data_IF_138685427781
#
_entry.id   IF_138685427781
#
_cell.length_a   1.000
_cell.length_b   1.000
_cell.length_c   1.000
_cell.angle_alpha   90.00
_cell.angle_beta   90.00
_cell.angle_gamma   90.00
#
_symmetry.space_group_name_H-M   'P 1'
#
loop_
_entity.id
_entity.type
_entity.pdbx_description
1 polymer ?
#
# COMPACT_ATOMS: atom_id res chain seq x y z
N UNK A 1 30.07 -20.79 -7.31
CA UNK A 1 29.57 -19.39 -7.51
C UNK A 1 28.39 -19.14 -7.64
N UNK A 2 27.97 -18.38 -7.05
CA UNK A 2 26.37 -18.02 -7.12
C UNK A 2 26.06 -16.89 -7.75
N UNK A 3 25.16 -15.82 -8.19
CA UNK A 3 24.85 -15.12 -8.77
C UNK A 3 25.00 -13.89 -7.77
N UNK A 4 23.85 -13.74 -6.51
CA UNK A 4 23.28 -12.66 -5.88
C UNK A 4 23.28 -13.39 -4.47
N UNK A 5 24.22 -12.65 -3.92
CA UNK A 5 23.85 -12.78 -2.02
C UNK A 5 23.14 -11.58 -1.22
N UNK A 6 22.28 -11.71 -0.57
CA UNK A 6 21.33 -10.70 0.14
C UNK A 6 21.63 -10.57 1.59
N UNK A 7 21.69 -9.47 2.58
CA UNK A 7 21.15 -9.51 3.71
C UNK A 7 21.52 -8.34 4.44
N UNK A 8 20.44 -7.71 5.46
CA UNK A 8 20.81 -6.71 6.26
C UNK A 8 22.30 -5.66 6.33
N UNK A 9 22.68 -4.56 6.30
CA UNK A 9 23.35 -3.70 6.58
C UNK A 9 24.33 -4.20 7.17
N UNK A 10 24.16 -4.93 8.53
CA UNK A 10 24.80 -5.58 9.48
C UNK A 10 25.43 -6.67 9.50
N UNK A 11 24.77 -7.47 8.24
CA UNK A 11 25.28 -8.47 8.00
C UNK A 11 26.72 -8.82 7.33
N UNK A 12 27.15 -6.99 7.00
CA UNK A 12 28.50 -7.31 5.82
C UNK A 12 29.98 -7.63 6.74
N UNK A 13 29.66 -7.12 7.92
CA UNK A 13 30.34 -7.79 9.38
C UNK A 13 29.84 -8.15 10.66
N UNK A 14 30.52 -9.22 11.07
CA UNK A 14 31.13 -10.17 10.52
C UNK A 14 30.62 -10.85 9.93
N UNK A 15 29.61 -10.97 9.40
CA UNK A 15 28.67 -12.10 9.13
C UNK A 15 28.83 -12.68 7.38
N UNK A 16 29.32 -12.24 6.44
CA UNK A 16 29.11 -11.92 5.14
C UNK A 16 30.67 -12.26 4.81
N UNK A 17 31.29 -11.60 5.76
CA UNK A 17 32.91 -11.90 5.67
C UNK A 17 33.44 -12.84 6.47
N UNK A 18 33.08 -13.66 6.77
CA UNK A 18 33.05 -14.92 7.59
C UNK A 18 32.65 -15.80 6.61
N UNK A 19 31.50 -15.87 6.04
CA UNK A 19 31.26 -16.90 5.15
C UNK A 19 31.94 -16.64 3.71
N UNK A 20 32.23 -15.23 3.64
CA UNK A 20 33.34 -15.62 2.14
C UNK A 20 34.62 -16.12 2.77
N UNK A 21 35.17 -15.96 3.96
CA UNK A 21 36.63 -16.67 4.27
C UNK A 21 36.65 -18.35 4.34
N UNK A 22 34.61 -18.64 4.78
CA UNK A 22 35.03 -20.27 5.12
C UNK A 22 34.73 -20.80 3.77
N UNK A 23 34.10 -20.05 2.74
CA UNK A 23 33.40 -20.81 1.75
C UNK A 23 35.00 -20.73 0.96
N UNK A 24 34.94 -19.41 0.40
CA UNK A 24 36.14 -19.13 -0.51
C UNK A 24 37.33 -19.84 0.15
N UNK A 25 38.11 -20.08 1.36
CA UNK A 25 38.90 -20.69 1.93
C UNK A 25 38.78 -22.41 1.91
N UNK A 26 37.66 -22.81 1.69
CA UNK A 26 37.57 -24.23 1.31
C UNK A 26 37.27 -24.57 0.09
N UNK A 27 36.91 -23.77 -1.03
CA UNK A 27 36.88 -24.07 -2.07
C UNK A 27 38.08 -23.65 -3.69
N UNK A 28 38.32 -22.57 -2.75
CA UNK A 28 39.60 -21.49 -3.79
C UNK A 28 38.71 -20.90 -4.73
N UNK A 29 37.18 -20.88 -4.54
CA UNK A 29 36.58 -19.74 -5.60
C UNK A 29 35.45 -18.90 -5.00
N UNK A 30 35.08 -17.67 -5.79
CA UNK A 30 34.35 -16.64 -5.26
C UNK A 30 32.83 -16.76 -4.56
N UNK A 31 32.41 -16.64 -3.72
CA UNK A 31 31.24 -17.08 -2.79
C UNK A 31 30.12 -16.93 -3.96
N UNK A 32 29.82 -15.50 -4.28
CA UNK A 32 28.87 -14.84 -4.90
C UNK A 32 29.55 -13.62 -6.06
N UNK A 33 28.49 -13.37 -7.04
CA UNK A 33 29.07 -12.28 -7.95
C UNK A 33 28.96 -11.07 -7.76
N UNK A 34 27.50 -10.63 -6.82
CA UNK A 34 27.02 -9.52 -5.96
C UNK A 34 26.88 -9.98 -5.07
N UNK A 35 27.22 -8.55 -4.07
CA UNK A 35 26.32 -9.14 -2.95
C UNK A 35 25.28 -7.52 -2.34
N UNK A 36 24.45 -7.92 -2.09
CA UNK A 36 23.17 -6.48 -2.15
C UNK A 36 22.46 -6.44 -0.40
N UNK A 37 22.74 -5.69 -0.04
CA UNK A 37 22.76 -5.15 1.18
C UNK A 37 21.41 -4.00 1.76
N UNK A 38 20.53 -4.38 2.24
CA UNK A 38 19.50 -2.97 2.85
C UNK A 38 19.93 -2.28 3.78
N UNK A 39 19.43 -1.58 3.38
CA UNK A 39 19.81 -0.61 5.03
C UNK A 39 18.45 -0.86 6.43
N UNK A 40 19.05 -0.06 7.34
CA UNK A 40 18.35 -0.20 8.56
C UNK A 40 16.94 0.23 8.16
N UNK A 41 16.02 -0.18 9.38
CA UNK A 41 15.15 0.52 9.90
C UNK A 41 15.35 1.14 11.16
N UNK A 42 14.65 2.46 11.01
CA UNK A 42 15.26 3.18 12.24
C UNK A 42 13.56 3.58 12.96
N UNK A 43 13.71 3.80 14.23
CA UNK A 43 12.31 4.30 14.72
C UNK A 43 12.43 6.05 15.41
N UNK A 44 11.54 6.37 14.76
CA UNK A 44 11.86 7.93 15.49
C UNK A 44 13.22 8.65 15.31
N UNK A 45 14.17 8.48 14.44
CA UNK A 45 15.33 8.63 14.19
C UNK A 45 16.34 7.89 15.11
N UNK A 46 16.33 7.42 15.90
CA UNK A 46 16.56 6.29 16.75
C UNK A 46 16.69 5.05 16.09
N UNK A 47 17.75 4.20 16.54
CA UNK A 47 17.95 2.44 16.74
C UNK A 47 16.99 2.10 16.96
N UNK A 48 16.47 1.26 16.39
CA UNK A 48 15.00 -0.05 16.84
C UNK A 48 15.86 -0.98 17.61
N UNK A 49 15.78 -0.75 18.88
CA UNK A 49 15.78 -1.92 20.30
C UNK A 49 14.66 -2.27 21.11
N UNK A 50 14.89 -3.93 21.59
CA UNK A 50 14.02 -4.07 22.69
C UNK A 50 14.19 -3.69 23.95
N UNK A 51 15.05 -2.74 24.09
CA UNK A 51 16.13 -2.44 25.14
C UNK A 51 15.63 -1.01 25.28
N UNK A 52 15.36 0.06 24.50
CA UNK A 52 14.71 1.32 24.16
C UNK A 52 12.94 1.79 24.06
N UNK A 53 12.41 0.36 24.35
CA UNK A 53 11.37 0.05 24.45
C UNK A 53 10.11 0.49 22.72
N UNK A 54 10.64 0.79 21.71
CA UNK A 54 10.77 1.45 20.68
C UNK A 54 10.59 0.15 19.67
N UNK A 55 10.69 -1.04 20.12
CA UNK A 55 10.59 -1.80 18.53
C UNK A 55 8.72 -2.52 19.01
N UNK A 56 8.60 -2.68 17.31
CA UNK A 56 7.66 -2.94 16.59
C UNK A 56 7.74 -4.18 16.26
N UNK A 57 6.83 -5.34 16.36
CA UNK A 57 6.77 -6.52 15.98
C UNK A 57 5.65 -6.14 14.31
N UNK A 58 5.71 -7.15 13.15
CA UNK A 58 5.03 -6.97 12.27
C UNK A 58 3.48 -7.31 12.56
N UNK A 59 3.32 -8.21 13.59
CA UNK A 59 1.90 -8.54 14.22
C UNK A 59 1.11 -7.05 14.88
N UNK A 60 1.78 -6.27 15.42
CA UNK A 60 1.37 -4.52 16.14
C UNK A 60 1.23 -3.98 15.47
N UNK A 61 1.92 -3.60 14.38
CA UNK A 61 1.31 -2.79 12.89
C UNK A 61 0.55 -3.35 12.24
N UNK A 62 -0.05 -5.04 12.03
CA UNK A 62 -0.90 -5.25 10.87
C UNK A 62 -2.33 -5.04 11.75
N UNK A 63 -2.30 -5.06 13.23
CA UNK A 63 -3.02 -4.48 14.10
C UNK A 63 -3.48 -3.14 13.70
N UNK A 64 -2.64 -2.23 13.39
CA UNK A 64 -2.98 -0.52 13.05
C UNK A 64 -3.15 -0.46 11.74
N UNK A 65 -2.41 -1.29 10.84
CA UNK A 65 -2.41 -0.92 9.32
C UNK A 65 -2.86 -2.07 8.55
N UNK A 66 -3.42 -2.50 6.90
CA UNK A 66 -3.61 -3.52 6.41
C UNK A 66 -1.71 -3.39 5.88
N UNK A 67 -1.69 -4.94 5.29
CA UNK A 67 -0.20 -5.38 4.90
C UNK A 67 0.03 -4.73 3.58
N UNK A 68 -0.89 -3.97 2.72
CA UNK A 68 -0.33 -3.44 1.64
C UNK A 68 -0.08 -1.88 2.16
N UNK A 69 -0.38 -1.12 3.14
CA UNK A 69 0.11 0.11 3.47
C UNK A 69 1.31 -0.34 4.00
N UNK A 70 1.57 -1.32 4.66
CA UNK A 70 3.00 -1.43 5.14
C UNK A 70 3.93 -1.47 4.35
N UNK A 71 3.73 -2.88 3.34
CA UNK A 71 4.23 -2.93 1.57
C UNK A 71 4.83 -1.67 0.86
N UNK A 72 3.86 -0.83 0.98
CA UNK A 72 3.77 0.23 -0.01
C UNK A 72 4.64 1.19 0.73
N UNK A 73 5.00 1.53 2.24
CA UNK A 73 5.71 2.31 2.93
C UNK A 73 6.87 1.81 3.00
N UNK A 74 7.28 0.83 2.83
CA UNK A 74 8.70 0.04 2.36
C UNK A 74 9.30 0.50 0.97
N UNK A 75 8.59 -0.22 0.13
CA UNK A 75 9.09 0.30 -1.65
C UNK A 75 8.83 1.76 -1.74
N UNK A 76 8.48 2.56 -1.15
CA UNK A 76 8.22 3.73 -1.99
C UNK A 76 9.95 4.87 -1.24
N UNK A 77 10.60 4.24 -0.34
CA UNK A 77 12.24 4.01 -0.11
C UNK A 77 12.77 3.13 -0.80
N UNK A 78 13.95 4.12 -1.27
CA UNK A 78 15.29 3.02 -1.78
C UNK A 78 15.81 1.87 -0.97
N UNK A 79 15.70 0.54 -1.03
CA UNK A 79 16.16 -0.18 -0.31
C UNK A 79 17.38 -0.20 0.52
N UNK A 80 18.59 0.30 -0.08
CA UNK A 80 19.79 0.71 0.14
C UNK A 80 19.96 1.34 1.84
N UNK A 81 18.61 2.56 1.46
CA UNK A 81 18.51 3.76 2.27
C UNK A 81 17.86 3.20 3.75
N UNK A 82 18.35 4.03 5.16
CA UNK A 82 17.73 3.80 6.03
C UNK A 82 16.25 4.11 5.84
N UNK A 83 14.96 3.12 6.47
CA UNK A 83 13.80 3.49 6.92
C UNK A 83 13.37 4.08 7.88
N UNK A 84 12.84 5.06 7.89
CA UNK A 84 12.65 5.61 9.11
C UNK A 84 10.72 5.19 9.38
N UNK A 85 10.63 4.45 10.57
CA UNK A 85 9.02 3.98 10.82
C UNK A 85 8.71 5.01 12.11
N UNK A 86 7.65 5.35 11.33
CA UNK A 86 6.24 6.28 12.46
C UNK A 86 5.28 5.69 12.02
N UNK A 87 4.57 6.12 13.13
CA UNK A 87 3.00 5.77 12.66
C UNK A 87 2.44 7.29 12.16
N UNK A 88 3.17 8.63 11.64
CA UNK A 88 3.23 9.23 10.99
C UNK A 88 3.22 9.20 9.52
N UNK A 89 4.48 8.51 9.32
CA UNK A 89 4.32 7.64 8.04
C UNK A 89 4.05 7.17 7.10
N UNK A 90 3.80 5.75 8.40
CA UNK A 90 2.17 5.08 7.77
C UNK A 90 1.55 5.70 7.57
N UNK A 91 0.80 6.49 8.39
CA UNK A 91 -0.90 7.23 7.91
C UNK A 91 -0.42 8.01 6.49
N UNK A 92 0.70 8.69 6.07
CA UNK A 92 1.23 9.51 4.77
C UNK A 92 1.50 7.82 3.43
N UNK A 93 1.93 7.04 4.23
CA UNK A 93 1.73 5.79 3.04
C UNK A 93 0.20 5.19 2.71
N UNK A 94 -0.20 5.35 3.58
CA UNK A 94 -1.72 4.60 3.47
C UNK A 94 -2.41 6.19 2.64
N UNK A 95 -2.45 7.49 2.75
CA UNK A 95 -2.68 8.37 1.91
C UNK A 95 -2.28 8.21 1.11
N UNK A 96 -1.19 8.18 1.01
CA UNK A 96 -0.72 8.08 -0.87
C UNK A 96 -1.12 6.98 -1.72
N UNK A 97 -1.50 5.84 -0.80
CA UNK A 97 -1.58 4.52 -1.60
C UNK A 97 -3.32 4.51 -1.86
N UNK A 98 -3.64 5.52 -1.08
CA UNK A 98 -5.53 5.76 -1.04
C UNK A 98 -5.65 6.36 -2.52
N UNK A 99 -4.76 7.34 -3.04
CA UNK A 99 -4.91 8.05 -4.13
C UNK A 99 -4.31 7.10 -5.67
N UNK A 100 -4.10 6.31 -5.59
CA UNK A 100 -3.92 5.54 -6.41
C UNK A 100 -5.18 4.30 -6.51
N UNK A 101 -5.70 3.93 -5.36
CA UNK A 101 -6.60 3.33 -5.61
C UNK A 101 -8.34 3.75 -6.26
N UNK A 102 -7.72 5.22 -5.40
CA UNK A 102 -9.12 6.32 -6.10
C UNK A 102 -9.27 6.17 -7.68
N UNK A 103 -7.95 6.07 -8.31
CA UNK A 103 -7.59 6.29 -9.97
C UNK A 103 -8.36 5.32 -10.41
N UNK A 104 -7.94 4.33 -9.70
CA UNK A 104 -8.88 2.35 -10.17
C UNK A 104 -10.53 2.34 -9.50
N UNK A 105 -10.17 3.20 -8.67
CA UNK A 105 -11.86 3.17 -8.59
C UNK A 105 -12.92 3.76 -9.28
N UNK A 106 -12.06 4.62 -10.29
CA UNK A 106 -12.58 5.90 -11.05
C UNK A 106 -13.17 5.06 -12.60
N UNK A 107 -12.24 3.88 -12.77
CA UNK A 107 -12.65 3.58 -13.84
C UNK A 107 -12.14 1.95 -13.87
N UNK A 108 -13.47 1.14 -14.49
CA UNK A 108 -12.80 -0.38 -14.44
C UNK A 108 -11.24 -0.60 -15.24
N UNK A 109 -10.33 -1.10 -14.80
CA UNK A 109 -9.18 -1.27 -15.70
C UNK A 109 -9.21 -2.53 -16.57
N UNK A 110 -9.21 -2.38 -17.63
CA UNK A 110 -8.64 -3.34 -18.97
C UNK A 110 -7.71 -4.20 -18.41
N UNK A 111 -7.47 -5.78 -18.63
CA UNK A 111 -6.57 -6.63 -18.63
C UNK A 111 -5.62 -6.64 -19.70
N UNK A 112 -4.40 -5.63 -19.07
CA UNK A 112 -3.65 -5.37 -20.64
C UNK A 112 -1.93 -6.34 -20.08
N UNK A 113 -1.35 -6.88 -20.97
CA UNK A 113 0.07 -6.83 -20.90
C UNK A 113 0.77 -6.03 -21.26
N UNK A 114 2.24 -5.90 -20.36
CA UNK A 114 2.30 -4.48 -19.87
C UNK A 114 3.83 -4.46 -21.41
N UNK A 115 3.43 -3.37 -22.15
CA UNK A 115 4.24 -2.89 -23.62
C UNK A 115 5.37 -1.92 -22.75
N UNK A 116 6.60 -2.43 -22.96
CA UNK A 116 7.36 -1.71 -22.43
C UNK A 116 8.53 -0.80 -23.54
N UNK A 117 7.56 -1.16 -24.67
CA UNK A 117 7.70 0.77 -25.48
C UNK A 117 6.40 1.50 -24.89
N UNK A 118 5.71 1.30 -23.96
CA UNK A 118 5.15 2.43 -23.64
C UNK A 118 5.34 3.59 -23.12
N UNK A 119 5.64 5.23 -22.82
CA UNK A 119 6.63 6.16 -22.23
C UNK A 119 6.15 5.90 -20.69
N UNK A 120 4.93 5.37 -20.02
CA UNK A 120 5.19 4.99 -18.87
C UNK A 120 5.86 4.08 -18.20
N UNK A 121 5.47 2.75 -18.58
CA UNK A 121 6.31 1.40 -18.97
C UNK A 121 7.77 1.45 -18.67
N UNK A 122 8.28 1.83 -20.06
CA UNK A 122 9.54 1.77 -20.12
C UNK A 122 10.28 3.17 -18.89
N UNK A 123 9.73 4.18 -18.57
CA UNK A 123 10.17 4.91 -17.23
C UNK A 123 10.21 4.15 -16.28
N UNK A 124 9.06 3.29 -15.64
CA UNK A 124 9.04 2.39 -14.82
C UNK A 124 10.38 1.05 -14.91
N UNK A 125 10.42 0.60 -15.79
CA UNK A 125 11.90 -0.11 -16.00
C UNK A 125 12.82 0.45 -15.78
N UNK A 126 13.13 1.35 -16.56
CA UNK A 126 14.40 2.43 -16.43
C UNK A 126 14.73 2.08 -14.63
N UNK A 127 13.70 2.93 -14.06
CA UNK A 127 13.70 3.20 -12.58
C UNK A 127 14.54 2.06 -11.82
N UNK A 128 13.84 1.11 -12.60
CA UNK A 128 13.86 -0.78 -11.62
C UNK A 128 15.39 -1.05 -11.98
N UNK A 129 15.17 -0.63 -12.98
CA UNK A 129 16.97 -1.72 -13.98
C UNK A 129 17.82 -0.55 -12.97
N UNK A 130 17.84 0.48 -12.17
CA UNK A 130 19.14 1.32 -11.75
C UNK A 130 18.64 1.19 -10.28
N UNK A 131 19.23 -0.20 -9.89
CA UNK A 131 19.48 -0.65 -8.42
C UNK A 131 18.10 -0.56 -7.96
N UNK A 132 17.26 -1.15 -8.32
CA UNK A 132 15.76 -1.23 -8.00
C UNK A 132 15.09 -0.15 -7.33
N UNK A 133 15.53 1.15 -8.21
CA UNK A 133 14.66 2.64 -7.83
C UNK A 133 13.40 2.46 -8.01
N UNK A 134 12.90 1.62 -6.57
CA UNK A 134 11.75 2.00 -6.20
C UNK A 134 10.81 3.25 -6.32
N UNK A 135 11.09 4.18 -5.24
CA UNK A 135 10.75 5.80 -5.35
C UNK A 135 10.54 6.29 -6.28
N UNK A 136 11.00 6.42 -7.43
CA UNK A 136 11.21 6.62 -9.41
C UNK A 136 10.01 5.76 -9.73
N UNK A 137 10.20 4.93 -9.57
CA UNK A 137 9.34 3.40 -10.06
C UNK A 137 7.58 4.16 -9.40
N UNK A 138 7.36 4.23 -8.27
CA UNK A 138 6.45 4.70 -7.70
C UNK A 138 5.79 6.30 -8.21
N UNK A 139 7.20 7.15 -8.45
CA UNK A 139 6.58 7.90 -8.92
C UNK A 139 5.49 8.43 -10.53
N UNK A 140 6.46 7.37 -10.91
CA UNK A 140 5.61 6.86 -12.48
C UNK A 140 4.47 6.34 -12.08
N UNK A 141 4.08 5.38 -11.15
CA UNK A 141 2.86 5.36 -10.69
C UNK A 141 1.82 5.79 -10.16
N UNK A 142 2.19 7.42 -9.57
CA UNK A 142 1.35 8.79 -9.34
C UNK A 142 0.83 9.36 -10.50
N UNK A 143 2.02 9.88 -11.35
CA UNK A 143 1.84 10.25 -12.98
C UNK A 143 0.82 9.76 -13.65
N UNK A 144 0.47 7.86 -13.85
CA UNK A 144 -0.35 7.53 -14.59
C UNK A 144 -1.68 7.55 -13.75
N UNK A 145 -1.64 7.72 -12.47
CA UNK A 145 -2.66 7.81 -11.93
C UNK A 145 -3.52 9.01 -12.06
N UNK A 146 -2.74 10.16 -12.36
CA UNK A 146 -2.95 11.42 -12.52
C UNK A 146 -3.84 11.54 -14.06
N UNK A 147 -3.24 10.55 -15.01
CA UNK A 147 -3.68 10.32 -16.31
C UNK A 147 -4.81 9.73 -16.62
N UNK A 148 -5.04 8.72 -15.89
CA UNK A 148 -6.37 7.74 -15.18
C UNK A 148 -7.42 8.37 -15.12
N UNK A 149 -7.40 9.44 -14.21
CA UNK A 149 -8.20 10.71 -13.50
C UNK A 149 -8.84 11.26 -14.94
N UNK A 150 -7.73 11.70 -15.27
CA UNK A 150 -7.65 12.57 -16.52
C UNK A 150 -8.49 12.58 -17.67
N UNK A 151 -8.02 11.36 -18.15
CA UNK A 151 -8.31 10.34 -19.74
C UNK A 151 -9.54 9.39 -19.11
N UNK A 152 -9.87 8.92 -18.17
CA UNK A 152 -10.64 8.12 -17.90
C UNK A 152 -10.40 6.67 -18.42
N UNK A 153 -9.32 6.84 -18.73
CA UNK A 153 -8.98 5.41 -20.27
C UNK A 153 -9.03 4.35 -19.15
N UNK A 154 -9.21 3.21 -19.55
CA UNK A 154 -9.69 1.68 -18.92
C UNK A 154 -8.15 0.85 -19.23
N UNK A 155 -7.49 1.34 -20.02
CA UNK A 155 -5.84 0.56 -20.71
C UNK A 155 -4.94 1.57 -19.83
N UNK A 156 -5.05 2.63 -19.65
CA UNK A 156 -4.51 3.31 -18.51
C UNK A 156 -4.33 3.27 -16.98
N UNK A 157 -5.35 2.44 -17.11
CA UNK A 157 -5.59 2.24 -15.64
C UNK A 157 -5.18 0.79 -15.50
N UNK A 158 -5.33 -0.39 -16.43
CA UNK A 158 -4.83 -1.38 -16.81
C UNK A 158 -3.48 -1.73 -16.78
N UNK A 159 -3.24 -1.06 -16.76
CA UNK A 159 -1.20 -0.64 -16.92
C UNK A 159 -1.10 0.06 -15.37
N UNK A 160 -1.54 1.00 -15.09
CA UNK A 160 -1.58 1.50 -13.37
C UNK A 160 -1.38 -0.08 -12.55
N UNK A 161 -2.30 -0.75 -12.69
CA UNK A 161 -2.96 -1.92 -11.96
C UNK A 161 -1.33 -3.09 -12.46
N UNK A 162 -1.27 -3.57 -13.38
CA UNK A 162 -0.15 -3.83 -14.05
C UNK A 162 1.40 -3.80 -13.49
N UNK A 163 1.34 -2.55 -13.67
CA UNK A 163 3.49 -1.87 -13.21
C UNK A 163 3.35 -2.12 -11.45
N UNK A 164 2.22 -1.73 -10.85
CA UNK A 164 1.77 -2.44 -9.70
C UNK A 164 1.66 -2.77 -8.97
N UNK A 165 1.21 -4.00 -9.40
CA UNK A 165 1.74 -5.44 -9.50
C UNK A 165 2.89 -6.06 -9.81
N UNK A 166 3.97 -5.44 -10.09
CA UNK A 166 5.53 -5.68 -10.26
C UNK A 166 5.90 -5.21 -8.71
N UNK A 167 5.34 -3.96 -8.24
CA UNK A 167 6.09 -4.31 -6.79
C UNK A 167 5.07 -4.84 -5.87
N UNK A 168 4.08 -5.48 -6.08
CA UNK A 168 2.91 -6.61 -5.17
C UNK A 168 2.26 -5.35 -4.45
N UNK A 169 1.36 -4.27 -5.46
CA UNK A 169 0.60 -3.00 -5.08
C UNK A 169 -0.33 -3.14 -5.81
N UNK A 170 -1.79 -3.02 -6.12
CA UNK A 170 -3.14 -2.43 -6.31
C UNK A 170 -3.64 -3.82 -6.86
N UNK A 171 -3.72 -4.83 -6.24
CA UNK A 171 -4.08 -6.15 -6.93
C UNK A 171 -5.85 -6.29 -5.71
N UNK A 172 -5.72 -5.41 -4.47
CA UNK A 172 -7.10 -5.57 -4.27
C UNK A 172 -7.85 -4.92 -5.27
N UNK A 173 -9.39 -5.13 -5.07
CA UNK A 173 -10.52 -4.62 -5.71
C UNK A 173 -10.66 -3.12 -4.89
N UNK A 174 -10.67 -2.18 -5.58
CA UNK A 174 -10.56 -0.61 -5.34
C UNK A 174 -11.46 -0.15 -4.45
N UNK A 175 -12.92 -0.48 -4.47
CA UNK A 175 -14.07 -0.28 -3.45
C UNK A 175 -13.73 -0.84 -2.61
N UNK A 176 -13.50 -2.24 -2.40
CA UNK A 176 -13.30 -3.10 -0.98
C UNK A 176 -12.04 -2.39 -0.45
N UNK A 177 -10.67 -2.03 -0.87
CA UNK A 177 -9.59 -1.38 -0.11
C UNK A 177 -10.24 -0.20 0.07
N UNK A 178 -10.42 0.79 -0.55
CA UNK A 178 -11.28 2.03 -0.23
C UNK A 178 -12.46 1.70 1.16
N UNK A 179 -12.87 0.86 0.89
CA UNK A 179 -14.21 0.36 1.76
C UNK A 179 -13.54 -0.15 3.31
N UNK A 180 -12.61 -0.49 3.55
CA UNK A 180 -11.93 -0.95 4.87
C UNK A 180 -11.83 -2.18 4.76
N UNK A 181 -12.18 -3.20 3.38
CA UNK A 181 -12.93 -4.61 3.25
C UNK A 181 -11.76 -5.36 2.76
N UNK A 182 -10.25 -4.53 2.92
CA UNK A 182 -9.08 -4.92 3.01
C UNK A 182 -8.42 -5.47 3.97
N UNK A 183 -7.98 -7.22 4.14
CA UNK A 183 -7.42 -7.54 5.07
C UNK A 183 -7.12 -9.05 5.06
N UNK A 184 -5.93 -9.67 5.60
CA UNK A 184 -6.15 -10.96 5.73
C UNK A 184 -6.83 -10.98 7.31
N UNK A 185 -7.51 -12.10 7.42
CA UNK A 185 -8.01 -12.68 8.88
C UNK A 185 -6.49 -13.37 8.73
N UNK A 186 -5.72 -13.05 9.70
CA UNK A 186 -4.54 -13.69 10.68
C UNK A 186 -5.51 -14.06 11.82
N UNK A 187 -6.12 -14.78 11.60
CA UNK A 187 -6.51 -16.31 12.65
C UNK A 187 -7.37 -17.08 12.66
N UNK A 188 -7.56 -18.12 11.87
CA UNK A 188 -8.11 -19.09 11.67
C UNK A 188 -7.73 -20.33 11.53
N UNK A 189 -7.86 -21.31 12.04
CA UNK A 189 -7.62 -23.02 11.61
C UNK A 189 -8.41 -22.83 10.40
N UNK A 190 -7.88 -24.39 9.60
CA UNK A 190 -8.51 -25.07 8.56
C UNK A 190 -10.11 -25.23 8.79
N UNK A 191 -11.22 -24.48 8.79
CA UNK A 191 -12.33 -24.87 8.77
C UNK A 191 -13.40 -23.97 9.46
N UNK A 192 -12.77 -22.56 10.23
CA UNK A 192 -13.71 -21.92 11.38
C UNK A 192 -13.82 -20.89 10.41
N UNK A 193 -14.78 -20.69 9.90
CA UNK A 193 -15.44 -18.74 9.41
C UNK A 193 -15.57 -18.06 11.11
N UNK A 194 -15.18 -17.15 11.52
CA UNK A 194 -15.60 -16.26 12.20
C UNK A 194 -15.29 -14.63 11.63
N UNK A 195 -16.87 -14.07 11.37
CA UNK A 195 -16.64 -12.53 10.75
C UNK A 195 -16.26 -11.50 11.82
N UNK A 196 -15.27 -11.56 12.09
CA UNK A 196 -14.43 -10.73 13.00
C UNK A 196 -12.76 -10.65 12.44
N UNK A 197 -12.98 -10.15 11.47
CA UNK A 197 -11.48 -9.72 10.73
C UNK A 197 -11.17 -8.56 10.25
N UNK A 198 -12.18 -7.46 10.32
CA UNK A 198 -11.82 -6.16 10.19
C UNK A 198 -10.53 -5.61 11.02
N UNK A 199 -9.33 -5.15 10.56
CA UNK A 199 -8.73 -4.61 11.32
C UNK A 199 -8.83 -3.51 11.97
N UNK A 200 -8.38 -3.76 13.00
CA UNK A 200 -8.70 -2.90 14.34
C UNK A 200 -8.87 -1.34 14.06
N UNK A 201 -7.72 -0.97 12.61
CA UNK A 201 -7.82 0.29 12.17
C UNK A 201 -9.23 0.70 11.80
N UNK A 202 -10.01 0.18 11.21
CA UNK A 202 -11.42 1.01 10.82
C UNK A 202 -12.38 0.76 12.33
N UNK A 203 -12.44 1.47 12.85
CA UNK A 203 -13.46 2.45 13.66
C UNK A 203 -14.70 2.55 13.01
N UNK A 204 -15.51 1.53 11.67
CA UNK A 204 -16.05 2.03 11.51
C UNK A 204 -17.47 1.47 12.05
N UNK A 205 -18.00 1.88 13.26
CA UNK A 205 -19.33 1.68 13.97
C UNK A 205 -20.26 1.81 13.46
N UNK A 206 -20.80 1.38 12.22
CA UNK A 206 -21.96 1.68 11.13
C UNK A 206 -21.59 0.66 10.33
N UNK A 207 -22.76 -0.41 10.37
CA UNK A 207 -23.26 -1.59 9.41
C UNK A 207 -23.27 -0.81 7.33
N UNK A 208 -22.61 -1.55 6.39
CA UNK A 208 -23.52 -1.17 5.24
C UNK A 208 -24.41 -0.75 4.93
N UNK A 209 -25.37 -1.68 5.17
CA UNK A 209 -26.70 -1.25 4.99
C UNK A 209 -27.33 -0.02 5.67
N UNK A 210 -26.77 0.56 7.12
CA UNK A 210 -26.89 1.61 7.51
C UNK A 210 -26.32 2.70 6.74
N UNK A 211 -25.26 2.98 6.19
CA UNK A 211 -24.63 3.40 4.97
C UNK A 211 -25.42 3.53 4.13
N UNK A 212 -25.79 2.68 3.10
CA UNK A 212 -26.63 3.05 2.33
C UNK A 212 -28.06 3.53 2.41
N UNK A 213 -28.91 3.04 3.64
CA UNK A 213 -30.07 3.83 4.27
C UNK A 213 -29.49 5.09 4.75
N UNK A 214 -28.43 5.44 4.87
CA UNK A 214 -28.44 7.24 5.35
C UNK A 214 -28.51 7.86 3.86
N UNK A 215 -27.24 7.52 2.58
CA UNK A 215 -27.14 7.85 1.74
C UNK A 215 -28.60 7.52 0.68
N UNK A 216 -29.34 7.37 0.78
CA UNK A 216 -30.69 7.28 0.67
C UNK A 216 -31.69 8.35 0.93
N UNK A 217 -31.57 8.30 2.91
CA UNK A 217 -31.93 9.35 2.99
C UNK A 217 -31.58 11.12 2.82
N UNK A 218 -30.20 10.93 2.64
CA UNK A 218 -29.46 12.33 2.26
C UNK A 218 -29.94 12.61 0.96
N UNK A 219 -30.06 11.76 -0.47
CA UNK A 219 -30.57 11.91 -1.50
C UNK A 219 -32.05 12.27 -1.77
N UNK A 220 -32.58 11.65 -0.93
CA UNK A 220 -34.23 12.07 -0.34
C UNK A 220 -33.91 13.44 0.30
N UNK A 221 -33.35 13.82 0.97
CA UNK A 221 -33.73 15.00 1.40
C UNK A 221 -32.82 16.12 0.34
N UNK A 222 -31.84 15.82 -0.38
CA UNK A 222 -31.63 17.04 -1.73
C UNK A 222 -32.58 17.02 -2.29
N UNK A 223 -33.17 16.44 -2.71
CA UNK A 223 -34.45 16.21 -3.96
C UNK A 223 -35.88 17.34 -2.99
N UNK A 224 -35.84 17.22 -2.25
CA UNK A 224 -37.06 17.77 -0.63
C UNK A 224 -36.06 19.78 -0.69
N UNK A 225 -35.03 19.52 -1.56
CA UNK A 225 -33.87 21.27 -1.13
C UNK A 225 -34.17 21.36 0.50
N UNK A 226 -34.35 20.14 1.54
CA UNK A 226 -34.00 19.81 2.99
C UNK A 226 -32.30 19.66 3.02
N UNK A 227 -31.77 21.13 3.01
CA UNK A 227 -30.05 20.42 2.89
C UNK A 227 -29.57 20.73 4.51
N UNK A 228 -30.44 21.01 5.17
CA UNK A 228 -29.94 21.14 6.44
C UNK A 228 -29.68 19.13 7.32
N UNK A 229 -30.91 18.66 6.70
CA UNK A 229 -31.00 17.20 6.86
C UNK A 229 -29.60 16.38 6.09
N UNK A 230 -29.90 16.78 4.76
CA UNK A 230 -28.72 16.09 3.87
C UNK A 230 -27.34 16.56 4.61
N UNK A 231 -26.68 17.58 5.03
CA UNK A 231 -25.44 18.00 6.02
C UNK A 231 -25.32 17.27 7.21
N UNK A 232 -26.72 16.81 7.68
CA UNK A 232 -26.68 16.35 8.92
C UNK A 232 -26.28 15.05 9.28
N UNK A 233 -26.55 14.21 8.21
CA UNK A 233 -26.38 13.01 7.74
C UNK A 233 -25.00 13.30 7.27
N UNK A 234 -24.57 13.93 6.24
CA UNK A 234 -22.75 13.93 5.81
C UNK A 234 -22.01 14.04 7.21
N UNK A 235 -22.36 15.11 8.35
CA UNK A 235 -21.63 15.24 9.33
C UNK A 235 -21.72 13.96 10.38
N UNK A 236 -23.07 13.19 10.34
CA UNK A 236 -23.43 11.94 11.30
C UNK A 236 -22.45 11.04 10.83
N UNK A 237 -22.38 10.68 9.67
CA UNK A 237 -21.59 9.33 8.35
C UNK A 237 -19.69 9.97 8.65
N UNK A 238 -19.34 10.92 8.67
CA UNK A 238 -18.19 11.48 9.25
C UNK A 238 -17.53 11.38 10.55
N UNK A 239 -18.85 11.19 11.19
CA UNK A 239 -18.42 11.20 12.95
C UNK A 239 -18.24 9.89 13.06
N UNK A 240 -18.44 8.84 11.94
CA UNK A 240 -17.81 7.54 12.09
C UNK A 240 -16.86 7.09 11.17
N UNK A 241 -16.50 7.91 10.99
CA UNK A 241 -15.23 7.88 9.90
C UNK A 241 -15.65 7.44 8.50
N UNK A 242 -16.72 7.82 7.91
CA UNK A 242 -17.19 7.58 6.41
C UNK A 242 -17.34 8.72 5.73
N UNK A 243 -16.30 9.19 4.41
CA UNK A 243 -16.33 10.47 3.68
C UNK A 243 -16.92 9.74 2.70
N UNK A 244 -18.09 10.92 2.59
CA UNK A 244 -18.82 10.57 1.19
C UNK A 244 -17.97 11.09 -0.16
N UNK A 245 -18.44 10.79 -1.22
CA UNK A 245 -17.93 11.40 -2.28
C UNK A 245 -19.57 11.84 -3.70
N UNK A 246 -19.49 12.46 -3.81
CA UNK A 246 -20.87 13.14 -4.62
C UNK A 246 -19.92 13.16 -6.36
N UNK A 247 -20.29 12.50 -7.18
CA UNK A 247 -20.63 12.56 -8.49
C UNK A 247 -21.58 12.98 -9.52
N UNK A 248 -21.59 12.87 -10.38
CA UNK A 248 -22.88 12.90 -11.47
C UNK A 248 -23.07 11.35 -11.58
N UNK A 249 -22.62 10.61 -11.45
CA UNK A 249 -22.94 9.25 -10.98
C UNK A 249 -23.81 8.55 -10.10
N UNK A 250 -23.59 9.51 -9.37
CA UNK A 250 -24.19 9.31 -7.98
C UNK A 250 -23.17 9.16 -6.35
N UNK A 251 -23.65 9.08 -5.09
CA UNK A 251 -23.04 8.91 -4.10
C UNK A 251 -22.25 7.75 -3.83
N UNK A 252 -20.90 7.98 -3.74
CA UNK A 252 -20.23 6.61 -3.14
C UNK A 252 -19.42 6.98 -1.99
N UNK A 253 -18.78 6.24 -1.18
CA UNK A 253 -17.96 6.23 0.08
C UNK A 253 -16.83 5.55 -0.07
N UNK A 254 -15.99 6.10 1.08
CA UNK A 254 -14.67 5.54 1.38
C UNK A 254 -14.60 5.71 2.96
N UNK A 255 -13.31 5.08 3.79
CA UNK A 255 -13.60 4.72 4.62
C UNK A 255 -12.19 6.50 5.27
N UNK A 256 -12.24 7.03 6.17
CA UNK A 256 -11.63 7.93 6.68
C UNK A 256 -10.04 7.09 7.21
N UNK A 257 -9.08 7.53 6.56
CA UNK A 257 -7.70 7.49 6.54
C UNK A 257 -7.35 7.41 7.86
#
# INVERSE_FOLDING_TARGET
TFDIHGGGADLQFPHHENEIAQSEGANGKPLANFWVHNGFVRVDNEKMSKSLGNFFTIREVLAKYDAETIRFFIVRAHYRSALNYSDAHLDDARNSLKRLYTALAGVTPDSVTIDWANPFAARFKAAMDEDFGTPEAVAVLFELAGEVNKTRSARLAGLLKSLGGCLGLLQANPNDWLQGRHGYTLNVEPGVFTAEGANASFKVTISEDRIKDLIAERAAAKQAKDFATADRIRQELLAKGIVLKDSPAGTTWEVQS
#
